data_IF_217949243532
#
_entry.id   IF_217949243532
#
_cell.length_a   1.000
_cell.length_b   1.000
_cell.length_c   1.000
_cell.angle_alpha   90.00
_cell.angle_beta   90.00
_cell.angle_gamma   90.00
#
_symmetry.space_group_name_H-M   'P 1'
#
loop_
_entity.id
_entity.type
_entity.pdbx_description
1 polymer ?
#
# COMPACT_ATOMS: atom_id res chain seq x y z
N UNK A 1 18.34 25.41 16.13
CA UNK A 1 18.55 25.31 14.54
C UNK A 1 20.04 25.45 13.94
N UNK A 2 20.51 23.80 14.19
CA UNK A 2 21.61 24.18 14.34
C UNK A 2 22.98 23.48 12.56
N UNK A 3 21.65 23.83 11.84
CA UNK A 3 22.03 24.22 10.56
C UNK A 3 22.41 22.38 9.89
N UNK A 4 21.81 21.92 10.49
CA UNK A 4 22.06 20.22 10.06
C UNK A 4 21.20 19.85 9.00
N UNK A 5 21.05 19.61 7.82
CA UNK A 5 20.59 19.46 6.57
C UNK A 5 19.12 18.53 6.25
N UNK A 6 19.54 17.15 7.56
CA UNK A 6 18.68 16.16 7.74
C UNK A 6 18.90 15.52 9.10
N UNK A 7 17.95 15.58 9.58
CA UNK A 7 17.47 15.09 10.51
C UNK A 7 16.67 13.77 10.42
N UNK A 8 17.24 12.40 11.23
CA UNK A 8 16.32 11.19 11.14
C UNK A 8 16.10 11.04 13.06
N UNK A 9 14.97 11.08 13.52
CA UNK A 9 14.46 11.07 14.37
C UNK A 9 13.59 9.17 14.98
N UNK A 10 14.23 8.50 15.77
CA UNK A 10 14.12 7.10 16.14
C UNK A 10 12.94 6.79 17.20
N UNK A 11 11.93 6.57 16.52
CA UNK A 11 10.40 6.43 18.39
C UNK A 11 10.65 5.09 18.67
N UNK A 12 10.59 5.06 19.80
CA UNK A 12 10.48 3.57 20.33
C UNK A 12 9.09 2.53 20.69
N UNK A 13 8.14 3.59 20.87
CA UNK A 13 6.86 3.93 21.49
C UNK A 13 5.60 4.41 20.65
N UNK A 14 4.64 3.73 19.73
CA UNK A 14 4.07 4.55 18.87
C UNK A 14 3.19 5.28 19.65
N UNK A 15 2.65 4.72 20.98
CA UNK A 15 1.56 5.24 21.96
C UNK A 15 1.85 7.40 21.78
N UNK A 16 2.99 8.00 21.36
CA UNK A 16 3.27 9.53 21.40
C UNK A 16 3.41 9.74 19.61
N UNK A 17 3.05 9.04 18.76
CA UNK A 17 3.27 9.65 17.46
C UNK A 17 2.21 10.94 16.73
N UNK A 18 1.26 10.88 17.56
CA UNK A 18 0.38 12.21 17.23
C UNK A 18 0.87 13.67 17.83
N UNK A 19 2.06 13.39 18.83
CA UNK A 19 2.40 14.70 19.61
C UNK A 19 3.45 14.90 18.74
N UNK A 20 4.15 13.74 18.05
CA UNK A 20 5.65 13.82 17.67
C UNK A 20 5.68 14.25 16.20
N UNK A 21 4.33 13.99 15.36
CA UNK A 21 4.37 14.12 13.90
C UNK A 21 4.28 15.90 13.69
N UNK A 22 3.69 16.47 14.90
CA UNK A 22 3.47 17.83 14.99
C UNK A 22 4.61 18.97 15.40
N UNK A 23 6.06 17.91 15.62
CA UNK A 23 7.13 18.21 15.59
C UNK A 23 8.20 18.61 14.90
N UNK A 24 8.62 19.70 14.59
CA UNK A 24 9.82 20.06 13.25
C UNK A 24 11.21 19.04 13.56
N UNK A 25 11.09 17.49 13.87
CA UNK A 25 12.12 16.61 14.33
C UNK A 25 12.43 16.04 13.16
N UNK A 26 12.01 16.23 11.82
CA UNK A 26 12.32 15.65 11.04
C UNK A 26 12.09 14.15 10.61
N UNK A 27 12.37 13.51 9.71
CA UNK A 27 12.05 12.05 9.48
C UNK A 27 11.64 11.33 10.98
N UNK A 28 10.53 11.02 11.03
CA UNK A 28 10.50 9.46 11.85
C UNK A 28 10.73 8.33 11.47
N UNK A 29 11.42 7.47 12.32
CA UNK A 29 11.71 6.11 12.13
C UNK A 29 10.89 4.76 13.06
N UNK A 30 10.32 4.28 12.83
CA UNK A 30 9.97 3.38 14.45
C UNK A 30 10.65 2.31 13.80
N UNK A 31 11.46 0.97 14.47
CA UNK A 31 12.07 0.17 14.33
C UNK A 31 10.83 -1.06 14.45
N UNK A 32 10.02 -0.79 14.86
CA UNK A 32 8.81 -2.04 15.56
C UNK A 32 8.07 -1.76 14.31
N UNK A 33 7.26 -0.65 13.90
CA UNK A 33 6.92 -0.96 12.37
C UNK A 33 8.05 -1.46 10.94
N UNK A 34 8.87 -1.09 11.43
CA UNK A 34 9.66 -1.36 10.20
C UNK A 34 9.78 -2.95 10.21
N UNK A 35 9.88 -3.51 11.19
CA UNK A 35 10.10 -5.32 11.65
C UNK A 35 8.69 -5.84 11.47
N UNK A 36 7.57 -5.09 11.82
CA UNK A 36 6.01 -5.58 11.88
C UNK A 36 5.84 -5.58 10.22
N UNK A 37 6.32 -5.14 9.62
CA UNK A 37 5.87 -4.59 7.62
C UNK A 37 7.13 -5.80 7.17
N UNK A 38 7.94 -5.84 7.47
CA UNK A 38 8.85 -6.63 6.96
C UNK A 38 8.18 -8.27 7.08
N UNK A 39 7.71 -8.60 8.48
CA UNK A 39 7.21 -9.61 8.64
C UNK A 39 5.73 -10.27 8.15
N UNK A 40 4.94 -9.34 8.44
CA UNK A 40 4.03 -9.00 7.16
C UNK A 40 4.10 -9.74 5.88
N UNK A 41 5.15 -8.49 5.14
CA UNK A 41 5.52 -9.21 3.84
C UNK A 41 5.43 -10.10 3.63
N UNK A 42 6.89 -10.85 4.71
CA UNK A 42 7.41 -12.46 4.55
C UNK A 42 6.06 -13.43 4.49
N UNK A 43 5.09 -12.93 5.57
CA UNK A 43 3.80 -13.91 5.32
C UNK A 43 3.30 -14.33 4.81
N UNK A 44 2.55 -13.20 3.92
CA UNK A 44 1.96 -12.81 2.34
C UNK A 44 2.63 -13.27 1.05
N UNK A 45 3.94 -13.18 0.89
CA UNK A 45 4.83 -13.74 -0.12
C UNK A 45 4.83 -15.04 0.09
N UNK A 46 4.96 -15.81 1.17
CA UNK A 46 4.88 -17.26 1.69
C UNK A 46 3.47 -17.89 1.29
N UNK A 47 2.37 -17.33 1.39
CA UNK A 47 0.79 -17.83 0.66
C UNK A 47 1.05 -17.56 -0.69
N UNK A 48 1.76 -16.55 -1.11
CA UNK A 48 1.33 -16.71 -2.43
C UNK A 48 2.82 -16.40 -3.18
N UNK A 49 3.54 -16.80 -4.22
CA UNK A 49 4.94 -17.29 -4.93
C UNK A 49 4.85 -15.96 -6.26
N UNK A 50 3.81 -16.08 -6.74
CA UNK A 50 2.93 -14.76 -7.68
C UNK A 50 2.18 -13.98 -7.20
N UNK A 51 2.42 -12.88 -7.89
CA UNK A 51 1.59 -11.52 -7.38
C UNK A 51 0.91 -10.71 -5.89
N UNK A 52 2.28 -11.47 -4.91
CA UNK A 52 1.92 -11.08 -3.80
C UNK A 52 2.09 -9.33 -3.78
N UNK A 53 1.58 -8.77 -2.40
CA UNK A 53 1.76 -7.15 -2.56
C UNK A 53 3.26 -7.26 -2.20
N UNK A 54 3.96 -6.24 -3.02
CA UNK A 54 4.94 -5.50 -3.37
C UNK A 54 5.43 -4.75 -1.84
N UNK A 55 4.18 -4.12 -1.26
CA UNK A 55 4.51 -3.00 -0.19
C UNK A 55 2.91 -3.06 0.61
N UNK A 56 3.09 -3.15 1.69
CA UNK A 56 2.08 -2.60 2.95
C UNK A 56 2.40 -1.91 3.71
N UNK A 57 1.02 -0.96 3.99
CA UNK A 57 1.27 0.38 4.73
C UNK A 57 -0.07 0.15 5.31
N UNK A 58 -0.18 0.24 6.89
CA UNK A 58 -1.05 0.74 7.98
C UNK A 58 -1.09 2.31 7.56
N UNK A 59 -2.84 2.50 7.18
CA UNK A 59 -2.95 3.89 7.45
C UNK A 59 -4.60 4.24 8.71
N UNK A 60 -4.96 5.23 8.32
CA UNK A 60 -5.99 5.13 9.62
C UNK A 60 -6.04 4.84 11.10
N UNK A 61 -4.77 4.99 11.64
CA UNK A 61 -4.52 4.04 13.19
C UNK A 61 -4.68 2.49 12.96
N UNK A 62 -4.38 1.91 11.59
CA UNK A 62 -4.80 0.73 11.50
C UNK A 62 -6.17 -0.06 10.98
N UNK A 63 -6.73 1.28 10.72
CA UNK A 63 -8.41 1.20 10.25
C UNK A 63 -8.55 0.68 9.01
N UNK A 64 -7.32 0.64 8.29
CA UNK A 64 -7.12 0.39 6.64
C UNK A 64 -5.87 0.18 6.43
N UNK A 65 -5.50 -0.79 5.29
CA UNK A 65 -4.12 -0.71 4.59
C UNK A 65 -4.09 -0.43 3.25
N UNK A 66 -2.83 -0.15 2.95
CA UNK A 66 -2.48 0.25 1.77
C UNK A 66 -1.59 -0.88 1.13
N UNK A 67 -1.96 -1.12 -0.19
CA UNK A 67 -1.25 -2.54 -0.77
C UNK A 67 -0.92 -2.14 -1.89
N UNK A 68 0.63 -2.22 -2.47
CA UNK A 68 1.23 -2.33 -3.78
C UNK A 68 0.96 -3.73 -3.97
N UNK A 69 0.80 -3.88 -5.47
CA UNK A 69 0.23 -4.89 -6.28
C UNK A 69 0.85 -4.61 -7.96
N UNK A 70 1.91 -5.67 -8.13
CA UNK A 70 2.71 -5.78 -9.92
C UNK A 70 1.33 -6.58 -10.20
N UNK A 71 1.37 -6.30 -11.80
CA UNK A 71 0.22 -6.30 -12.49
C UNK A 71 1.01 -7.15 -12.98
N UNK A 72 0.34 -8.92 -13.45
CA UNK A 72 1.07 -9.90 -13.88
C UNK A 72 0.02 -10.58 -15.00
N UNK A 73 0.46 -11.47 -15.76
CA UNK A 73 0.04 -12.07 -16.89
C UNK A 73 -1.60 -12.52 -16.68
N UNK A 74 -1.03 -13.23 -15.47
CA UNK A 74 -2.28 -13.66 -15.11
C UNK A 74 -3.49 -13.28 -14.33
N UNK A 75 -2.99 -11.54 -14.27
CA UNK A 75 -3.96 -10.89 -13.55
C UNK A 75 -5.79 -10.48 -14.11
N UNK A 76 -6.52 -10.70 -13.53
CA UNK A 76 -7.88 -10.54 -14.29
C UNK A 76 -8.33 -8.93 -14.40
N UNK A 77 -8.78 -8.65 -15.02
CA UNK A 77 -9.51 -7.47 -15.52
C UNK A 77 -8.34 -6.34 -16.43
N UNK A 78 -7.13 -7.46 -16.60
CA UNK A 78 -6.08 -6.48 -17.25
C UNK A 78 -6.63 -5.68 -18.53
N UNK A 79 -6.37 -4.45 -18.71
CA UNK A 79 -6.56 -3.54 -20.11
C UNK A 79 -8.29 -3.49 -19.46
N UNK A 80 -9.17 -3.56 -18.95
CA UNK A 80 -10.60 -3.16 -18.86
C UNK A 80 -10.56 -2.21 -18.17
N UNK A 81 -11.33 -0.59 -18.34
CA UNK A 81 -11.48 0.40 -17.78
C UNK A 81 -12.48 -0.25 -16.06
N UNK A 82 -11.86 0.41 -14.97
CA UNK A 82 -12.55 0.58 -13.77
C UNK A 82 -13.47 0.14 -13.17
N UNK A 83 -14.21 1.31 -14.06
CA UNK A 83 -16.06 1.57 -13.82
C UNK A 83 -16.28 -0.21 -14.60
N UNK A 84 -15.96 -1.13 -15.18
CA UNK A 84 -16.22 -2.26 -15.51
C UNK A 84 -16.36 -3.55 -15.28
N UNK A 85 -15.10 -3.12 -13.96
CA UNK A 85 -15.19 -4.28 -12.79
C UNK A 85 -15.94 -4.53 -11.51
N UNK A 86 -16.35 -5.50 -11.42
CA UNK A 86 -16.41 -5.49 -9.83
C UNK A 86 -15.72 -6.29 -8.93
N UNK A 87 -16.10 -4.86 -8.05
CA UNK A 87 -14.59 -5.42 -6.45
C UNK A 87 -15.35 -5.50 -5.38
N UNK A 88 -14.87 -6.16 -4.88
CA UNK A 88 -15.82 -6.37 -2.75
C UNK A 88 -15.82 -4.92 -2.52
N UNK A 89 -16.54 -5.15 -1.67
CA UNK A 89 -16.88 -3.77 -0.33
C UNK A 89 -15.54 -3.02 0.28
N UNK A 90 -15.61 -1.97 0.82
CA UNK A 90 -14.52 -1.49 1.36
C UNK A 90 -12.79 -1.90 0.61
N UNK A 91 -13.09 -1.76 -0.68
CA UNK A 91 -11.96 -2.12 -1.46
C UNK A 91 -11.74 -0.57 -2.48
N UNK A 92 -10.58 0.05 -2.22
CA UNK A 92 -10.58 1.28 -3.50
C UNK A 92 -9.19 1.27 -3.97
N UNK A 93 -9.30 0.94 -5.34
CA UNK A 93 -8.19 1.70 -5.73
C UNK A 93 -7.54 2.62 -6.42
N UNK A 94 -6.56 3.12 -5.32
CA UNK A 94 -6.10 4.44 -4.82
C UNK A 94 -5.22 5.19 -5.76
N UNK A 95 -4.46 4.38 -6.98
CA UNK A 95 -3.41 4.56 -7.69
C UNK A 95 -2.92 3.90 -8.46
N UNK A 96 -2.89 4.08 -9.56
CA UNK A 96 -1.96 3.12 -10.64
C UNK A 96 -0.72 3.86 -11.51
N UNK A 97 0.71 2.91 -11.41
CA UNK A 97 1.38 3.69 -11.86
C UNK A 97 2.26 2.57 -13.14
N UNK A 98 2.15 3.76 -14.13
CA UNK A 98 2.62 3.43 -15.68
C UNK A 98 4.15 3.40 -15.93
N UNK A 99 4.82 2.87 -15.39
CA UNK A 99 6.22 2.91 -15.33
C UNK A 99 6.97 4.14 -14.44
N UNK A 100 6.63 5.27 -14.94
CA UNK A 100 7.52 6.37 -14.64
C UNK A 100 6.28 7.63 -13.77
N UNK A 101 4.76 7.15 -14.39
CA UNK A 101 4.10 7.96 -14.36
C UNK A 101 2.80 7.48 -13.33
N UNK A 102 2.49 8.22 -11.88
CA UNK A 102 1.56 7.65 -11.07
C UNK A 102 0.70 8.73 -11.37
N UNK A 103 -0.64 7.98 -11.11
CA UNK A 103 -2.13 8.75 -11.86
C UNK A 103 -3.11 8.30 -10.38
N UNK A 104 -4.31 9.22 -9.80
CA UNK A 104 -5.06 8.73 -9.52
C UNK A 104 -5.80 8.45 -10.38
N UNK A 105 -6.64 7.14 -10.22
CA UNK A 105 -7.48 6.61 -11.17
C UNK A 105 -8.79 6.79 -11.36
N UNK A 106 -9.69 6.98 -12.54
CA UNK A 106 -11.19 7.15 -12.31
C UNK A 106 -11.69 5.84 -13.20
N UNK A 107 -12.84 5.97 -13.45
CA UNK A 107 -13.84 4.90 -14.31
C UNK A 107 -13.18 4.51 -15.07
N UNK A 108 -12.60 5.32 -15.89
CA UNK A 108 -12.52 5.13 -17.20
C UNK A 108 -10.73 4.82 -17.51
N UNK A 109 -10.01 4.74 -16.07
CA UNK A 109 -8.57 4.20 -15.98
C UNK A 109 -8.82 2.95 -16.32
N UNK A 110 -7.59 2.12 -16.48
CA UNK A 110 -7.36 0.97 -16.58
C UNK A 110 -5.94 0.22 -16.50
N UNK A 111 -5.38 -0.78 -15.85
CA UNK A 111 -4.14 -0.88 -15.74
C UNK A 111 -3.85 -2.38 -16.29
N UNK A 112 -2.03 -2.28 -17.13
CA UNK A 112 -1.50 -3.02 -17.58
C UNK A 112 -0.47 -4.24 -17.56
N UNK A 113 0.04 -4.69 -17.87
CA UNK A 113 1.10 -5.91 -17.47
C UNK A 113 1.59 -5.09 -17.08
N UNK A 114 2.75 -5.09 -15.87
CA UNK A 114 3.72 -4.09 -15.78
C UNK A 114 3.49 -2.98 -14.95
N UNK A 115 2.43 -2.63 -14.38
CA UNK A 115 1.94 -1.45 -14.19
C UNK A 115 1.75 -1.84 -12.90
N UNK A 116 1.88 -0.94 -11.43
CA UNK A 116 1.87 -1.08 -10.29
C UNK A 116 0.27 -0.43 -9.76
N UNK A 117 -0.36 -1.15 -9.29
CA UNK A 117 -1.72 -0.63 -8.61
C UNK A 117 -1.86 -0.68 -6.92
N UNK A 118 -2.07 0.79 -6.26
CA UNK A 118 -2.01 0.69 -4.82
C UNK A 118 -3.66 0.57 -4.66
N UNK A 119 -3.78 -0.26 -3.72
CA UNK A 119 -5.32 -0.79 -3.15
C UNK A 119 -5.45 -0.34 -1.78
N UNK A 120 -6.29 0.24 -1.22
CA UNK A 120 -6.39 0.32 -0.30
C UNK A 120 -8.01 -0.42 0.29
N UNK A 121 -7.64 -1.18 1.39
CA UNK A 121 -8.53 -2.21 2.08
C UNK A 121 -8.60 -1.79 3.52
N UNK A 122 -10.25 -2.14 3.81
CA UNK A 122 -10.67 -2.00 5.40
C UNK A 122 -9.87 -2.94 5.85
N UNK A 123 -9.46 -3.04 7.51
CA UNK A 123 -9.12 -4.22 8.42
C UNK A 123 -9.15 -5.75 8.13
N UNK A 124 -10.98 -5.32 7.92
CA UNK A 124 -11.86 -6.64 7.40
C UNK A 124 -11.46 -7.40 6.37
N UNK A 125 -10.64 -7.01 5.51
CA UNK A 125 -10.43 -7.67 4.67
C UNK A 125 -8.53 -7.79 4.11
N UNK A 126 -8.32 -8.92 4.07
CA UNK A 126 -7.06 -9.46 3.96
C UNK A 126 -6.59 -9.82 2.45
N UNK A 127 -6.04 -9.28 1.88
CA UNK A 127 -5.70 -9.23 0.88
C UNK A 127 -4.04 -9.84 0.18
N UNK A 128 -4.29 -11.08 -0.39
CA UNK A 128 -2.71 -11.43 -0.26
C UNK A 128 -2.38 -11.00 -2.15
N UNK A 129 -3.26 -11.17 -2.86
CA UNK A 129 -2.79 -10.68 -4.57
C UNK A 129 -3.70 -10.06 -4.90
N UNK A 130 -3.78 -9.53 -6.10
CA UNK A 130 -4.50 -8.13 -6.73
C UNK A 130 -5.98 -8.79 -7.05
N UNK A 131 -5.58 -10.08 -7.47
CA UNK A 131 -7.09 -10.60 -8.15
C UNK A 131 -7.86 -10.85 -6.55
N UNK A 132 -7.86 -10.47 -5.46
CA UNK A 132 -8.23 -10.85 -4.34
C UNK A 132 -9.42 -9.35 -4.19
N UNK A 133 -9.18 -8.37 -4.90
CA UNK A 133 -10.23 -7.34 -4.72
C UNK A 133 -11.50 -7.39 -5.61
N UNK A 134 -11.19 -8.46 -6.27
CA UNK A 134 -12.56 -9.20 -7.39
C UNK A 134 -13.61 -9.40 -6.62
N UNK A 135 -14.96 -9.68 -6.67
CA UNK A 135 -16.10 -10.77 -6.31
C UNK A 135 -15.59 -12.39 -7.25
#
# INVERSE_FOLDING_TARGET
NCGVPQVITKVGHLDHTKIIENLPIGSIVSPKELCTNAIVRYVRAMHNQEGAAITVYGIADGQAEALEFLVEKDTRYCGVPLKNMETKKNILIAGISHKARTEVPDGESSFEVGDTVVVVSGRDEVLYQLDDIFE
#
